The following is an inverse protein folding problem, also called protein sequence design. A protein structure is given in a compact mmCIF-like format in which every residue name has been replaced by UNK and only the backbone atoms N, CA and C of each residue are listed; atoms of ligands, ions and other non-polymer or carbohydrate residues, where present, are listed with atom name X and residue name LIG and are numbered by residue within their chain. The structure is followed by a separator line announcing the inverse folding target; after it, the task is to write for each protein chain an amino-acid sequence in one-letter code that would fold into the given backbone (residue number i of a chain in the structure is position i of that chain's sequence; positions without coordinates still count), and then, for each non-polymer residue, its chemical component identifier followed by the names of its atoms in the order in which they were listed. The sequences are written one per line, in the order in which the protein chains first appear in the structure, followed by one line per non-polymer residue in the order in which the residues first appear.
data_IF_937171617963
#
_entry.id   IF_937171617963
#
_cell.length_a   1.000
_cell.length_b   1.000
_cell.length_c   1.000
_cell.angle_alpha   90.00
_cell.angle_beta   90.00
_cell.angle_gamma   90.00
#
_symmetry.space_group_name_H-M   'P 1'
#
loop_
_entity.id
_entity.type
_entity.pdbx_description
1 polymer ?
#
# COMPACT_ATOMS: atom_id res chain seq x y z
N UNK A 1 -37.12 -66.71 -63.08
CA UNK A 1 -35.66 -66.80 -61.99
C UNK A 1 -34.78 -65.20 -62.75
N UNK A 2 -34.43 -65.09 -61.46
CA UNK A 2 -33.12 -63.83 -61.87
C UNK A 2 -33.81 -62.42 -62.56
N UNK A 3 -34.10 -61.11 -62.54
CA UNK A 3 -33.45 -59.60 -60.86
C UNK A 3 -32.56 -59.39 -61.46
N UNK A 4 -32.59 -58.03 -62.08
CA UNK A 4 -31.47 -56.71 -61.44
C UNK A 4 -30.56 -56.73 -62.17
N UNK A 5 -29.98 -55.26 -62.48
CA UNK A 5 -30.19 -54.26 -61.77
C UNK A 5 -29.67 -52.84 -63.35
N UNK A 6 -30.53 -51.95 -62.82
CA UNK A 6 -30.45 -50.94 -63.47
C UNK A 6 -29.92 -50.13 -62.06
N UNK A 7 -28.64 -49.24 -61.95
CA UNK A 7 -28.10 -47.96 -61.26
C UNK A 7 -28.72 -47.40 -61.75
N UNK A 8 -29.47 -46.50 -60.66
CA UNK A 8 -30.39 -45.16 -61.16
C UNK A 8 -29.26 -44.09 -60.36
N UNK A 9 -28.70 -43.37 -61.09
CA UNK A 9 -27.43 -42.06 -60.43
C UNK A 9 -28.72 -40.95 -59.55
N UNK A 10 -28.53 -41.35 -58.29
CA UNK A 10 -29.40 -39.68 -57.66
C UNK A 10 -28.07 -38.90 -57.63
N UNK A 11 -29.14 -37.70 -58.25
CA UNK A 11 -28.19 -36.28 -58.35
C UNK A 11 -28.26 -36.07 -56.50
N UNK A 12 -27.37 -35.82 -55.96
CA UNK A 12 -27.55 -35.17 -54.72
C UNK A 12 -27.29 -33.38 -54.92
N UNK A 13 -28.24 -32.53 -54.86
CA UNK A 13 -28.65 -31.27 -54.90
C UNK A 13 -27.85 -30.58 -53.54
N UNK A 14 -26.62 -30.18 -53.28
CA UNK A 14 -26.15 -29.60 -52.29
C UNK A 14 -26.23 -28.03 -52.51
N UNK A 15 -27.77 -27.58 -51.73
CA UNK A 15 -27.36 -26.36 -51.39
C UNK A 15 -26.73 -25.76 -50.45
N UNK A 16 -25.62 -24.90 -51.14
CA UNK A 16 -24.60 -24.20 -50.57
C UNK A 16 -25.45 -22.69 -49.55
N UNK A 17 -25.59 -23.22 -48.53
CA UNK A 17 -26.22 -21.88 -47.48
C UNK A 17 -24.93 -20.77 -48.22
N UNK A 18 -25.10 -20.14 -48.72
CA UNK A 18 -23.86 -18.56 -48.49
C UNK A 18 -24.70 -17.79 -47.20
N UNK A 19 -24.14 -18.55 -46.33
CA UNK A 19 -23.92 -17.65 -44.87
C UNK A 19 -23.15 -16.39 -44.94
N UNK A 20 -24.14 -15.13 -44.94
CA UNK A 20 -23.89 -13.65 -44.81
C UNK A 20 -23.13 -13.37 -43.81
N UNK A 21 -21.98 -13.70 -43.64
CA UNK A 21 -21.48 -13.40 -42.40
C UNK A 21 -21.83 -12.25 -42.21
N UNK A 22 -22.54 -11.78 -41.29
CA UNK A 22 -22.70 -10.47 -40.45
C UNK A 22 -21.49 -9.98 -40.14
N UNK A 23 -21.10 -8.86 -39.97
CA UNK A 23 -19.99 -8.22 -39.66
C UNK A 23 -19.56 -7.98 -38.28
N UNK A 24 -18.61 -8.84 -38.43
CA UNK A 24 -18.24 -8.87 -36.71
C UNK A 24 -18.82 -7.35 -35.59
N UNK A 25 -19.02 -7.37 -35.04
CA UNK A 25 -18.95 -6.37 -33.87
C UNK A 25 -18.09 -5.65 -33.61
N UNK A 26 -17.13 -4.67 -34.19
CA UNK A 26 -16.11 -4.02 -33.97
C UNK A 26 -15.45 -4.40 -32.50
N UNK A 27 -14.99 -5.58 -32.50
CA UNK A 27 -13.67 -5.84 -31.30
C UNK A 27 -12.51 -3.88 -31.02
N UNK A 28 -13.21 -2.93 -30.63
CA UNK A 28 -12.34 -2.76 -30.38
C UNK A 28 -11.57 -2.80 -29.43
N UNK A 29 -10.31 -2.94 -30.19
CA UNK A 29 -8.79 -3.03 -29.16
C UNK A 29 -9.22 -2.14 -28.01
N UNK A 30 -9.19 -2.36 -26.50
CA UNK A 30 -9.22 -1.40 -25.02
C UNK A 30 -7.71 -1.53 -24.91
N UNK A 31 -7.53 -0.18 -24.70
CA UNK A 31 -6.37 -0.55 -23.45
C UNK A 31 -7.21 -0.19 -22.02
N UNK A 32 -6.18 -0.79 -21.11
CA UNK A 32 -6.28 -0.94 -19.74
C UNK A 32 -5.59 0.21 -19.12
N UNK A 33 -6.55 1.04 -18.26
CA UNK A 33 -5.67 2.30 -17.30
C UNK A 33 -6.07 1.58 -15.83
N UNK A 34 -4.83 1.75 -15.08
CA UNK A 34 -5.22 2.12 -13.47
C UNK A 34 -5.67 3.50 -12.85
N UNK A 35 -6.62 3.42 -13.07
CA UNK A 35 -6.92 4.81 -11.92
C UNK A 35 -7.25 4.66 -10.64
N UNK A 36 -6.60 5.74 -10.24
CA UNK A 36 -6.92 6.21 -8.55
C UNK A 36 -7.24 7.64 -8.73
N UNK A 37 -8.32 7.60 -7.70
CA UNK A 37 -8.70 8.79 -6.64
C UNK A 37 -7.92 8.71 -5.36
N UNK A 38 -7.17 10.47 -5.27
CA UNK A 38 -6.45 10.85 -3.99
C UNK A 38 -7.70 11.92 -3.58
N UNK A 39 -8.44 11.79 -2.15
CA UNK A 39 -9.34 12.79 -1.11
C UNK A 39 -8.18 13.26 0.04
N UNK A 40 -8.67 14.57 0.32
CA UNK A 40 -8.40 14.98 1.52
C UNK A 40 -9.47 15.47 1.88
N UNK A 41 -9.88 15.18 3.11
CA UNK A 41 -11.16 15.35 3.86
C UNK A 41 -11.66 16.41 4.29
N UNK A 42 -10.96 17.06 5.26
CA UNK A 42 -10.34 18.20 5.94
C UNK A 42 -10.92 19.92 4.68
N UNK A 43 -9.55 19.66 3.36
CA UNK A 43 -9.80 20.95 2.85
C UNK A 43 -10.64 20.42 1.38
N UNK A 44 -11.14 19.10 1.25
CA UNK A 44 -11.74 18.77 0.08
C UNK A 44 -10.81 18.77 -1.60
N UNK A 45 -9.37 19.07 -1.10
CA UNK A 45 -8.74 18.99 -2.03
C UNK A 45 -8.85 17.09 -3.05
N UNK A 46 -8.90 17.02 -4.34
CA UNK A 46 -8.63 15.93 -4.95
C UNK A 46 -7.85 15.92 -5.95
N UNK A 47 -7.32 14.66 -6.02
CA UNK A 47 -6.16 13.98 -7.01
C UNK A 47 -6.84 13.06 -8.15
N UNK A 48 -7.05 13.07 -9.34
CA UNK A 48 -7.67 11.97 -10.11
C UNK A 48 -6.12 11.71 -11.39
N UNK A 49 -5.63 10.43 -10.93
CA UNK A 49 -4.60 10.48 -12.25
C UNK A 49 -5.00 8.66 -12.46
N UNK A 50 -4.58 8.47 -14.04
CA UNK A 50 -4.75 7.50 -14.47
C UNK A 50 -3.30 6.92 -15.55
N UNK A 51 -3.15 6.05 -14.96
CA UNK A 51 -1.87 5.08 -15.15
C UNK A 51 -2.07 3.96 -16.43
N UNK A 52 -1.02 4.12 -17.78
CA UNK A 52 -1.43 2.47 -18.12
C UNK A 52 -1.10 1.84 -17.59
N UNK A 53 -1.82 0.46 -17.86
CA UNK A 53 -1.90 -0.68 -16.73
C UNK A 53 -0.69 -1.53 -16.55
N UNK A 54 -0.09 -1.33 -18.24
CA UNK A 54 0.73 -2.26 -18.72
C UNK A 54 2.76 -1.92 -18.68
N UNK A 55 2.50 -0.61 -18.93
CA UNK A 55 3.96 0.05 -18.36
C UNK A 55 3.58 1.01 -17.37
N UNK A 56 2.33 1.13 -16.74
CA UNK A 56 3.22 2.04 -15.32
C UNK A 56 2.73 3.92 -15.65
N UNK A 57 3.16 4.41 -17.04
CA UNK A 57 3.31 5.28 -17.45
C UNK A 57 2.00 6.21 -16.90
N UNK A 58 2.27 7.84 -16.85
CA UNK A 58 0.94 8.42 -16.12
C UNK A 58 0.68 8.84 -17.88
N UNK A 59 -0.76 8.56 -17.76
CA UNK A 59 -1.48 8.97 -19.05
C UNK A 59 -2.18 10.45 -19.05
N UNK A 60 -2.44 11.03 -17.62
CA UNK A 60 -3.29 12.02 -17.33
C UNK A 60 -3.28 12.05 -15.57
N UNK A 61 -3.88 13.23 -15.40
CA UNK A 61 -3.86 13.69 -13.84
C UNK A 61 -4.71 14.95 -13.94
N UNK A 62 -5.90 15.25 -12.81
CA UNK A 62 -6.11 16.72 -12.35
C UNK A 62 -6.63 16.64 -11.11
N UNK A 63 -6.47 17.83 -10.27
CA UNK A 63 -6.39 18.37 -8.92
C UNK A 63 -8.13 18.77 -9.33
N UNK A 64 -9.05 17.27 -9.20
CA UNK A 64 -10.32 17.47 -8.92
C UNK A 64 -10.64 15.97 -9.12
N UNK A 65 -12.20 15.58 -9.30
CA UNK A 65 -12.72 14.04 -9.24
C UNK A 65 -12.73 13.70 -10.84
N UNK A 66 -12.29 14.36 -12.22
CA UNK A 66 -12.91 14.75 -13.09
C UNK A 66 -11.74 14.96 -14.14
N UNK A 67 -11.47 13.75 -14.94
CA UNK A 67 -10.42 14.06 -16.13
C UNK A 67 -11.10 14.10 -17.24
N UNK A 68 -11.43 15.42 -17.94
CA UNK A 68 -12.29 15.80 -18.83
C UNK A 68 -11.39 16.71 -19.91
N UNK A 69 -10.54 17.01 -19.59
CA UNK A 69 -9.75 17.61 -20.49
C UNK A 69 -8.57 17.31 -21.51
N UNK A 70 -7.71 18.00 -22.10
CA UNK A 70 -7.19 17.75 -23.49
C UNK A 70 -7.62 16.32 -24.01
N UNK A 71 -6.49 15.09 -23.97
CA UNK A 71 -6.44 13.78 -24.69
C UNK A 71 -7.76 13.30 -24.12
N UNK A 72 -8.83 13.85 -22.52
CA UNK A 72 -9.67 12.73 -21.80
C UNK A 72 -11.25 13.90 -22.61
N UNK A 73 -10.89 15.13 -23.45
CA UNK A 73 -12.41 15.73 -23.66
C UNK A 73 -13.30 14.89 -24.05
N UNK A 74 -13.17 14.13 -25.31
CA UNK A 74 -13.96 13.56 -25.70
C UNK A 74 -14.23 11.48 -25.18
N UNK A 75 -13.67 12.01 -24.36
CA UNK A 75 -14.00 10.49 -23.23
C UNK A 75 -13.27 10.54 -21.88
N UNK A 76 -14.03 11.40 -21.15
CA UNK A 76 -13.85 11.78 -19.88
C UNK A 76 -13.87 10.41 -18.89
N UNK A 77 -13.07 10.90 -17.28
CA UNK A 77 -12.57 10.04 -16.48
C UNK A 77 -13.20 10.55 -15.33
N UNK A 78 -14.27 10.57 -14.44
CA UNK A 78 -14.95 10.86 -13.95
C UNK A 78 -15.08 9.68 -12.48
N UNK A 79 -14.78 10.01 -11.12
CA UNK A 79 -14.41 9.64 -10.14
C UNK A 79 -16.15 10.16 -8.81
N UNK A 80 -17.45 9.93 -9.24
CA UNK A 80 -18.61 9.99 -8.35
C UNK A 80 -18.21 9.35 -7.04
N UNK A 81 -16.91 9.18 -6.38
CA UNK A 81 -17.13 8.83 -4.44
C UNK A 81 -16.84 9.58 -3.43
N UNK A 82 -17.96 8.80 -2.22
CA UNK A 82 -18.36 9.63 -1.34
C UNK A 82 -16.96 9.90 -0.56
N UNK A 83 -16.63 10.04 1.00
CA UNK A 83 -15.52 10.32 1.62
C UNK A 83 -14.49 9.36 1.81
N UNK A 84 -15.30 7.91 1.80
CA UNK A 84 -14.89 7.31 1.88
C UNK A 84 -14.31 6.16 1.08
N UNK A 85 -14.15 6.51 -0.27
CA UNK A 85 -14.20 6.05 -1.30
C UNK A 85 -15.27 5.04 -2.00
N UNK A 86 -16.40 5.24 -1.17
CA UNK A 86 -17.48 3.90 -1.71
C UNK A 86 -17.78 5.29 -2.97
N UNK A 87 -18.68 4.48 -4.01
CA UNK A 87 -19.25 5.00 -5.40
C UNK A 87 -18.86 4.46 -6.36
N UNK A 88 -18.66 5.20 -7.23
CA UNK A 88 -18.48 4.70 -9.15
C UNK A 88 -17.64 5.45 -9.65
N UNK A 89 -16.66 5.39 -10.43
CA UNK A 89 -15.80 5.52 -11.89
C UNK A 89 -16.69 5.31 -13.00
N UNK A 90 -17.15 6.43 -13.89
CA UNK A 90 -17.38 6.76 -15.02
C UNK A 90 -16.69 6.87 -15.52
N UNK A 91 -16.08 5.83 -16.91
CA UNK A 91 -15.05 6.30 -18.46
C UNK A 91 -15.77 6.14 -19.19
N UNK A 92 -16.07 7.21 -20.10
CA UNK A 92 -16.94 7.81 -21.12
C UNK A 92 -18.40 7.25 -21.02
N UNK A 93 -18.96 6.00 -21.62
CA UNK A 93 -20.09 5.73 -21.62
C UNK A 93 -20.41 4.86 -20.28
N UNK A 94 -19.20 4.30 -19.89
CA UNK A 94 -19.61 3.11 -19.08
C UNK A 94 -18.68 3.58 -17.53
N UNK A 95 -20.13 3.15 -16.65
CA UNK A 95 -19.77 3.00 -15.38
C UNK A 95 -19.68 2.06 -14.70
N UNK A 96 -18.60 2.06 -13.33
CA UNK A 96 -18.23 1.06 -12.32
C UNK A 96 -18.07 1.10 -11.14
N UNK A 97 -19.00 0.28 -10.70
CA UNK A 97 -18.97 0.56 -9.04
C UNK A 97 -17.54 0.12 -8.37
N UNK A 98 -17.45 0.78 -7.57
CA UNK A 98 -16.18 0.64 -6.83
C UNK A 98 -16.06 -0.49 -5.85
N UNK A 99 -15.78 -1.85 -6.51
CA UNK A 99 -15.83 -3.09 -5.91
C UNK A 99 -14.40 -4.09 -6.06
N UNK A 100 -14.11 -5.07 -5.43
CA UNK A 100 -13.02 -5.71 -5.30
C UNK A 100 -13.20 -7.22 -6.36
N UNK A 101 -14.82 -7.03 -6.75
CA UNK A 101 -15.08 -8.50 -7.42
C UNK A 101 -15.44 -7.65 -8.56
N UNK A 102 -14.74 -8.12 -9.71
CA UNK A 102 -14.91 -7.63 -11.17
C UNK A 102 -17.07 -7.89 -11.77
N UNK A 103 -17.02 -9.37 -11.08
CA UNK A 103 -18.90 -9.23 -10.83
C UNK A 103 -19.89 -8.33 -10.54
N UNK A 104 -19.57 -7.44 -9.52
CA UNK A 104 -20.34 -6.30 -8.81
C UNK A 104 -19.89 -4.87 -9.55
N UNK A 105 -18.42 -5.03 -9.80
CA UNK A 105 -18.32 -3.66 -10.42
C UNK A 105 -18.29 -3.10 -12.04
N UNK A 106 -18.99 -4.13 -12.63
CA UNK A 106 -18.63 -4.36 -13.95
C UNK A 106 -17.92 -4.51 -14.82
N UNK A 107 -16.84 -5.59 -14.06
CA UNK A 107 -15.56 -5.97 -14.77
C UNK A 107 -14.35 -5.27 -14.69
N UNK A 108 -14.35 -4.61 -13.54
CA UNK A 108 -13.35 -3.93 -13.36
C UNK A 108 -12.56 -4.23 -11.63
N UNK A 109 -11.33 -4.46 -11.26
CA UNK A 109 -11.07 -4.42 -9.82
C UNK A 109 -10.73 -3.29 -9.31
N UNK A 110 -11.84 -3.13 -8.05
CA UNK A 110 -11.16 -1.57 -7.32
C UNK A 110 -11.53 -2.04 -6.02
N UNK A 111 -10.00 -1.86 -5.49
CA UNK A 111 -10.15 -1.59 -3.41
C UNK A 111 -10.31 0.14 -3.20
N UNK A 112 -10.18 0.22 -1.89
CA UNK A 112 -9.98 1.43 -1.16
C UNK A 112 -9.27 1.64 -0.09
N UNK A 113 -8.69 2.46 0.26
CA UNK A 113 -8.09 2.70 1.59
C UNK A 113 -8.67 4.37 2.23
N UNK A 114 -9.19 4.06 3.58
CA UNK A 114 -9.89 5.64 3.96
C UNK A 114 -9.15 5.34 5.57
N UNK A 115 -9.25 7.06 5.91
CA UNK A 115 -8.81 6.84 7.06
C UNK A 115 -9.68 8.41 7.34
N UNK A 116 -9.22 9.24 8.73
CA UNK A 116 -10.27 10.43 9.21
C UNK A 116 -9.71 11.58 8.28
N UNK A 117 -8.79 11.61 7.52
CA UNK A 117 -7.99 12.43 6.76
C UNK A 117 -7.73 13.01 5.77
N UNK A 118 -7.79 11.22 4.91
CA UNK A 118 -8.11 11.11 3.56
C UNK A 118 -8.53 9.70 3.21
N UNK A 119 -8.87 9.84 1.33
CA UNK A 119 -9.16 8.21 1.20
C UNK A 119 -8.52 7.71 -0.26
N UNK A 120 -8.08 6.97 -0.51
CA UNK A 120 -7.28 6.53 -1.48
C UNK A 120 -7.79 5.10 -2.66
N UNK A 121 -8.37 5.76 -3.62
CA UNK A 121 -9.41 4.66 -4.47
C UNK A 121 -8.34 4.24 -5.68
N UNK A 122 -8.85 2.64 -6.03
CA UNK A 122 -7.34 2.19 -7.04
C UNK A 122 -8.51 1.49 -8.03
N UNK A 123 -8.50 1.42 -8.95
CA UNK A 123 -9.30 0.78 -9.75
C UNK A 123 -8.42 0.33 -11.09
N UNK A 124 -8.29 -1.06 -11.35
CA UNK A 124 -7.91 -1.82 -12.26
C UNK A 124 -8.19 -2.34 -13.33
N UNK A 125 -8.27 -1.98 -14.59
CA UNK A 125 -8.73 -2.31 -15.54
C UNK A 125 -9.81 -1.55 -15.97
N UNK A 126 -9.74 -0.65 -16.23
CA UNK A 126 -10.65 0.52 -16.76
C UNK A 126 -9.95 0.57 -18.27
N UNK A 127 -11.40 0.51 -18.91
CA UNK A 127 -10.90 0.49 -20.50
C UNK A 127 -10.67 1.66 -21.29
N UNK A 128 -9.88 2.20 -21.32
CA UNK A 128 -9.80 3.21 -22.73
C UNK A 128 -9.92 3.26 -24.13
N UNK A 129 -10.64 3.70 -24.78
CA UNK A 129 -10.05 3.59 -26.52
C UNK A 129 -8.76 3.36 -26.77
N UNK A 130 -8.49 2.44 -27.55
CA UNK A 130 -7.47 2.66 -28.50
C UNK A 130 -7.58 4.04 -29.64
N UNK A 131 -8.22 4.41 -29.77
CA UNK A 131 -7.98 5.85 -30.37
C UNK A 131 -7.68 7.31 -30.06
N UNK A 132 -7.59 7.04 -28.77
CA UNK A 132 -7.39 8.39 -27.69
C UNK A 132 -6.02 8.38 -27.70
N UNK A 133 -5.24 9.41 -28.71
CA UNK A 133 -3.42 9.27 -28.41
C UNK A 133 -3.18 9.62 -27.09
N UNK A 134 -2.86 8.76 -26.04
CA UNK A 134 -2.24 9.54 -25.04
C UNK A 134 -0.72 9.11 -24.42
N UNK A 135 0.09 10.85 -24.97
CA UNK A 135 1.32 10.44 -24.58
C UNK A 135 1.31 10.33 -22.69
N UNK A 136 2.49 9.81 -22.80
CA UNK A 136 3.02 9.90 -21.46
C UNK A 136 3.10 11.09 -20.85
N UNK A 137 2.81 11.46 -19.86
CA UNK A 137 3.15 12.73 -18.65
C UNK A 137 4.08 12.33 -17.95
N UNK A 138 5.15 13.29 -18.08
CA UNK A 138 6.90 13.35 -17.19
C UNK A 138 6.21 13.55 -15.88
N UNK A 139 6.81 12.78 -15.02
CA UNK A 139 6.61 13.10 -13.55
C UNK A 139 6.73 14.04 -12.80
N UNK A 140 7.78 15.13 -13.61
CA UNK A 140 7.86 16.34 -13.02
C UNK A 140 6.93 17.50 -13.59
N UNK A 141 5.75 16.99 -14.69
CA UNK A 141 4.72 17.79 -15.09
C UNK A 141 3.38 17.77 -14.57
N UNK A 142 3.35 16.95 -13.36
CA UNK A 142 2.77 16.51 -12.45
C UNK A 142 2.03 17.45 -11.36
N UNK A 143 1.20 18.28 -11.46
CA UNK A 143 0.76 19.55 -10.64
C UNK A 143 0.51 19.10 -9.16
N UNK A 144 1.30 19.71 -7.98
CA UNK A 144 0.88 19.02 -6.87
C UNK A 144 -0.56 19.85 -6.28
N UNK A 145 -1.19 18.67 -6.11
CA UNK A 145 -2.96 19.26 -5.79
C UNK A 145 -3.51 19.39 -4.49
N UNK A 146 -2.32 18.72 -3.67
CA UNK A 146 -2.71 18.58 -2.09
C UNK A 146 -2.13 20.03 -1.46
N UNK A 147 -2.61 21.08 -0.34
CA UNK A 147 -1.82 21.31 0.33
C UNK A 147 -0.83 20.81 1.05
N UNK A 148 0.28 21.62 1.96
CA UNK A 148 1.65 20.71 2.49
C UNK A 148 1.03 20.77 3.52
N UNK A 149 -0.54 20.85 4.20
CA UNK A 149 -1.08 20.88 5.55
C UNK A 149 -1.37 19.60 6.11
N UNK A 150 -1.13 18.05 5.57
CA UNK A 150 -1.42 16.64 5.62
C UNK A 150 -0.36 15.81 5.37
N UNK A 151 0.40 15.34 6.23
CA UNK A 151 0.78 14.01 4.91
C UNK A 151 -0.31 13.21 4.27
N UNK A 152 -0.08 12.74 3.55
CA UNK A 152 -0.80 12.06 2.70
C UNK A 152 -0.34 10.68 2.81
N UNK A 153 -0.40 9.69 3.63
CA UNK A 153 0.22 8.24 3.37
C UNK A 153 -0.55 7.08 3.09
N UNK A 154 -1.57 7.43 2.35
CA UNK A 154 -2.66 5.85 1.85
C UNK A 154 -2.52 5.96 0.72
N UNK A 155 -1.89 6.40 -0.03
CA UNK A 155 -1.28 6.58 -1.56
C UNK A 155 0.11 5.44 -1.02
N UNK A 156 0.90 5.89 -0.30
CA UNK A 156 2.15 4.58 -0.39
C UNK A 156 1.71 3.47 0.03
N UNK A 157 0.52 3.25 1.41
CA UNK A 157 0.50 2.07 1.81
C UNK A 157 -0.19 1.22 0.41
N UNK A 158 -1.08 1.77 -0.69
CA UNK A 158 -1.03 0.80 -1.58
C UNK A 158 -0.39 0.78 -2.73
N UNK A 159 0.39 1.83 -2.79
CA UNK A 159 1.93 1.16 -4.14
C UNK A 159 2.45 0.08 -3.74
N UNK A 160 2.86 0.37 -2.01
CA UNK A 160 3.56 -0.86 -1.37
C UNK A 160 2.95 -2.12 -0.64
N UNK A 161 1.63 -2.63 -1.05
CA UNK A 161 1.09 -3.42 -0.41
C UNK A 161 0.88 -4.69 -1.85
N UNK A 162 1.04 -3.63 -3.04
CA UNK A 162 1.18 -4.97 -4.34
C UNK A 162 2.68 -4.99 -4.67
N UNK A 163 3.68 -4.33 -4.24
CA UNK A 163 5.31 -5.14 -4.18
C UNK A 163 5.10 -6.28 -2.88
N UNK A 164 4.52 -5.97 -1.86
CA UNK A 164 4.78 -7.29 -1.12
C UNK A 164 4.09 -8.50 -1.05
N UNK A 165 2.57 -8.22 -2.11
CA UNK A 165 2.23 -9.42 -2.78
C UNK A 165 3.07 -9.87 -3.79
N UNK A 166 3.71 -9.54 -4.47
CA UNK A 166 5.33 -10.13 -5.18
C UNK A 166 6.36 -10.98 -4.72
N UNK A 167 7.17 -9.81 -3.12
CA UNK A 167 7.84 -10.92 -2.45
C UNK A 167 7.82 -10.70 -1.24
N UNK A 168 7.74 -11.95 -0.65
CA UNK A 168 7.79 -12.50 0.97
C UNK A 168 9.32 -12.26 1.31
N UNK A 169 8.88 -10.54 2.46
CA UNK A 169 10.12 -10.19 3.35
C UNK A 169 10.10 -11.46 4.09
N UNK A 170 11.35 -11.65 4.50
CA UNK A 170 12.24 -12.34 5.46
C UNK A 170 11.62 -12.12 6.70
N UNK A 171 10.57 -12.75 7.58
CA UNK A 171 10.78 -12.76 8.76
C UNK A 171 11.81 -12.82 9.73
N UNK A 172 12.70 -11.81 10.80
CA UNK A 172 13.42 -12.09 11.63
C UNK A 172 12.78 -10.72 12.34
N UNK A 173 12.13 -10.75 13.57
CA UNK A 173 12.15 -9.88 14.63
C UNK A 173 12.77 -10.31 15.41
N UNK A 174 14.59 -10.49 15.86
CA UNK A 174 15.21 -10.51 16.61
C UNK A 174 15.07 -9.05 17.92
N UNK A 175 14.09 -9.62 18.95
CA UNK A 175 13.96 -9.03 20.02
C UNK A 175 15.47 -9.20 20.79
N UNK A 176 15.75 -8.59 20.67
CA UNK A 176 17.49 -8.80 21.50
C UNK A 176 17.29 -7.61 22.57
N UNK A 177 16.67 -7.78 23.64
CA UNK A 177 16.53 -7.43 24.73
C UNK A 177 17.26 -8.27 25.49
N UNK A 178 18.93 -8.54 25.27
CA UNK A 178 19.62 -9.09 26.36
C UNK A 178 20.41 -7.83 26.52
N UNK A 179 19.84 -6.99 27.97
CA UNK A 179 21.04 -6.53 28.61
C UNK A 179 22.41 -7.48 29.07
N UNK A 180 23.28 -7.72 28.54
CA UNK A 180 24.16 -8.15 29.06
C UNK A 180 24.61 -7.95 30.61
N UNK A 181 24.00 -8.60 31.16
CA UNK A 181 24.19 -8.71 32.83
C UNK A 181 25.74 -9.33 33.02
N UNK A 182 26.03 -8.60 33.50
CA UNK A 182 27.61 -8.51 33.73
C UNK A 182 27.59 -9.22 35.53
N UNK A 183 28.25 -10.31 35.57
CA UNK A 183 27.94 -10.50 37.23
C UNK A 183 28.35 -9.85 37.86
N UNK A 184 27.70 -9.40 39.27
CA UNK A 184 28.34 -8.91 40.51
C UNK A 184 29.09 -8.25 41.22
N UNK A 185 30.38 -9.67 40.42
CA UNK A 185 31.47 -9.97 41.17
C UNK A 185 32.72 -8.80 40.55
N UNK A 186 32.42 -8.60 39.19
CA UNK A 186 33.97 -8.12 38.38
C UNK A 186 33.62 -6.66 38.67
N UNK A 187 32.40 -5.89 39.08
CA UNK A 187 32.75 -4.08 39.80
C UNK A 187 33.19 -3.81 41.11
N UNK A 188 33.41 -5.22 41.71
CA UNK A 188 34.28 -4.78 42.81
C UNK A 188 36.10 -4.84 42.97
N UNK A 189 36.71 -5.36 41.32
CA UNK A 189 37.98 -5.03 41.49
C UNK A 189 38.67 -4.66 40.19
N UNK A 190 37.72 -4.04 39.84
CA UNK A 190 38.61 -3.01 38.94
C UNK A 190 38.68 -1.46 38.97
N UNK A 191 39.39 -0.89 38.66
CA UNK A 191 39.55 0.82 38.38
C UNK A 191 38.77 1.16 37.44
N UNK A 192 37.96 2.00 38.03
CA UNK A 192 36.81 2.72 37.37
C UNK A 192 37.41 2.80 35.53
N UNK A 193 38.53 3.33 35.24
CA UNK A 193 39.01 3.26 33.82
C UNK A 193 39.48 2.02 33.36
N UNK A 194 39.59 0.55 34.39
CA UNK A 194 39.44 -0.51 33.50
C UNK A 194 38.42 -1.27 32.43
N UNK A 195 37.58 -0.96 33.13
CA UNK A 195 36.40 -1.43 32.25
C UNK A 195 35.71 -0.78 31.04
N UNK A 196 35.84 -1.87 30.14
CA UNK A 196 34.88 -1.72 28.97
C UNK A 196 33.63 -1.78 28.93
N UNK A 197 32.42 -1.38 28.17
CA UNK A 197 31.42 -2.05 28.28
C UNK A 197 30.70 -1.81 26.58
N UNK A 198 29.77 -2.86 26.08
CA UNK A 198 29.57 -2.77 24.69
C UNK A 198 28.15 -1.58 24.86
N UNK A 199 28.23 -0.57 24.00
CA UNK A 199 27.66 0.53 23.79
C UNK A 199 27.26 0.45 22.11
N UNK A 200 25.98 1.25 21.62
CA UNK A 200 25.76 2.06 20.87
C UNK A 200 25.54 3.34 20.42
N UNK A 201 26.60 3.85 19.59
CA UNK A 201 26.26 5.10 19.41
C UNK A 201 26.02 5.43 18.13
N UNK A 202 25.19 6.74 17.59
CA UNK A 202 24.81 7.77 16.70
C UNK A 202 26.44 7.63 15.78
N UNK A 203 25.80 7.42 14.28
CA UNK A 203 26.86 7.89 13.24
C UNK A 203 26.84 9.33 12.96
N UNK A 204 27.80 9.87 12.84
CA UNK A 204 27.66 11.34 12.39
C UNK A 204 26.30 12.43 13.09
N UNK A 205 25.40 12.62 12.09
CA UNK A 205 23.69 13.01 12.56
C UNK A 205 22.45 12.22 12.37
N UNK A 206 22.97 10.93 12.28
CA UNK A 206 22.52 9.60 11.63
C UNK A 206 21.43 9.58 10.79
N UNK A 207 21.57 9.92 9.33
CA UNK A 207 20.91 10.13 8.31
C UNK A 207 19.40 9.90 8.34
N UNK A 208 18.69 10.21 9.16
CA UNK A 208 17.49 10.25 9.80
C UNK A 208 16.12 10.03 8.62
N UNK A 209 15.78 9.38 8.44
CA UNK A 209 14.82 8.79 7.34
C UNK A 209 13.17 8.47 8.07
N UNK A 210 12.19 8.94 7.87
CA UNK A 210 10.79 8.16 7.98
C UNK A 210 10.45 6.61 7.40
N UNK A 211 10.20 5.98 7.92
CA UNK A 211 9.64 4.69 7.60
C UNK A 211 8.54 4.29 8.08
N UNK A 212 7.61 3.44 7.48
CA UNK A 212 6.06 2.85 8.09
C UNK A 212 6.02 1.24 8.39
N UNK A 213 5.61 0.72 9.77
CA UNK A 213 5.58 -0.19 9.82
C UNK A 213 3.85 -0.41 9.65
N UNK A 214 3.54 -1.31 8.82
CA UNK A 214 1.89 -1.23 8.47
C UNK A 214 1.31 -2.51 8.80
N UNK A 215 0.43 -2.63 9.30
CA UNK A 215 -0.08 -4.12 10.58
C UNK A 215 -1.43 -3.93 10.48
N UNK A 216 -2.03 -5.12 9.80
CA UNK A 216 -3.65 -5.50 10.17
C UNK A 216 -3.98 -6.03 11.48
N UNK A 217 -5.18 -5.50 11.87
CA UNK A 217 -5.35 -5.45 13.57
C UNK A 217 -6.32 -6.49 13.90
N UNK A 218 -7.10 -6.11 12.31
CA UNK A 218 -8.56 -6.69 12.41
C UNK A 218 -8.58 -8.40 11.85
N UNK A 219 -9.32 -9.40 12.05
CA UNK A 219 -9.83 -10.34 11.37
C UNK A 219 -10.37 -9.75 9.93
N UNK A 220 -10.42 -10.29 8.38
CA UNK A 220 -11.44 -10.20 7.43
C UNK A 220 -12.68 -10.15 8.16
N UNK A 221 -13.22 -9.22 7.88
CA UNK A 221 -15.30 -9.00 7.75
C UNK A 221 -15.61 -8.75 6.42
N UNK A 222 -16.09 -9.86 5.57
CA UNK A 222 -17.28 -9.88 4.52
C UNK A 222 -18.16 -9.39 5.06
N UNK A 223 -18.74 -8.48 4.38
CA UNK A 223 -19.97 -8.29 4.41
C UNK A 223 -21.75 -8.52 4.12
N UNK A 224 -21.21 -10.16 3.22
CA UNK A 224 -22.76 -10.67 2.01
C UNK A 224 -23.31 -9.86 1.75
N UNK A 225 -24.89 -10.10 1.83
CA UNK A 225 -25.39 -9.31 1.58
C UNK A 225 -26.14 -8.05 2.55
N UNK A 226 -25.54 -7.83 3.66
CA UNK A 226 -25.45 -6.80 4.35
C UNK A 226 -25.61 -5.48 3.95
N UNK A 227 -26.95 -4.55 3.76
CA UNK A 227 -26.32 -2.73 2.71
C UNK A 227 -24.75 -2.56 3.63
N UNK A 228 -24.97 -2.60 5.03
CA UNK A 228 -23.76 -2.12 5.43
C UNK A 228 -23.19 -3.25 6.25
N UNK A 229 -21.37 -3.04 6.73
CA UNK A 229 -21.56 -3.53 7.97
C UNK A 229 -19.88 -3.30 8.71
N UNK A 230 -19.61 -3.34 9.34
CA UNK A 230 -18.91 -3.05 10.60
C UNK A 230 -17.79 -3.93 11.20
N UNK A 231 -16.30 -3.49 11.41
CA UNK A 231 -15.21 -4.16 11.83
C UNK A 231 -14.87 -3.06 12.68
N UNK A 232 -14.75 -3.64 14.04
CA UNK A 232 -14.15 -2.72 15.29
C UNK A 232 -13.30 -3.44 16.31
N UNK A 233 -13.75 -2.54 17.45
CA UNK A 233 -12.51 -2.86 18.84
C UNK A 233 -12.70 -4.86 18.88
N UNK A 234 -13.93 -4.99 19.17
CA UNK A 234 -14.03 -6.83 18.70
C UNK A 234 -13.42 -7.29 18.42
N UNK A 235 -13.16 -7.38 17.13
CA UNK A 235 -12.77 -8.35 15.76
C UNK A 235 -11.11 -7.79 15.84
N UNK A 236 -10.85 -6.71 17.09
CA UNK A 236 -9.18 -6.40 16.26
C UNK A 236 -8.52 -7.02 17.80
N UNK A 237 -7.28 -7.31 17.06
CA UNK A 237 -6.15 -7.55 18.42
C UNK A 237 -4.66 -6.27 18.03
N UNK A 238 -4.16 -6.10 19.75
CA UNK A 238 -3.20 -5.05 19.38
C UNK A 238 -2.11 -5.84 19.61
N UNK A 239 -0.93 -4.37 19.02
CA UNK A 239 0.58 -5.57 19.20
C UNK A 239 1.07 -4.18 19.30
N UNK A 240 2.34 -5.10 20.38
CA UNK A 240 3.15 -3.89 20.69
C UNK A 240 4.36 -4.20 19.87
N UNK A 241 4.98 -2.89 18.84
CA UNK A 241 5.69 -2.82 18.16
C UNK A 241 6.72 -2.40 18.82
N UNK A 242 7.91 -3.17 18.48
CA UNK A 242 9.33 -2.89 19.13
C UNK A 242 10.34 -2.11 17.97
N UNK A 243 11.65 -1.65 18.51
CA UNK A 243 12.56 -0.97 17.74
C UNK A 243 13.32 -2.37 16.86
N UNK A 244 13.67 -2.36 16.15
CA UNK A 244 14.19 -3.00 15.11
C UNK A 244 15.64 -2.58 14.51
N UNK A 245 16.54 -3.57 13.99
CA UNK A 245 18.10 -2.70 13.89
C UNK A 245 18.48 -4.12 12.48
N UNK A 246 18.94 -3.72 11.44
CA UNK A 246 20.06 -4.07 10.21
C UNK A 246 20.78 -5.04 11.07
N UNK A 247 21.04 -5.04 12.07
CA UNK A 247 22.33 -5.78 12.50
C UNK A 247 22.28 -6.05 14.01
N UNK A 248 22.77 -6.89 14.87
CA UNK A 248 22.72 -6.87 16.16
C UNK A 248 23.39 -5.16 16.76
N UNK A 249 22.02 -4.62 17.33
CA UNK A 249 22.78 -3.77 17.63
C UNK A 249 22.93 -4.34 19.88
N UNK A 250 24.29 -3.58 20.45
CA UNK A 250 24.65 -4.31 21.70
C UNK A 250 23.11 -3.26 22.81
N UNK A 251 22.79 -2.38 21.91
CA UNK A 251 21.63 -1.87 23.45
C UNK A 251 21.16 -1.13 22.12
N UNK A 252 19.33 -0.56 22.48
CA UNK A 252 19.10 0.39 21.52
C UNK A 252 19.23 1.49 22.34
N UNK A 253 19.39 3.06 21.19
CA UNK A 253 19.51 4.07 21.98
C UNK A 253 18.37 5.09 21.21
N UNK A 254 17.93 6.42 21.91
CA UNK A 254 17.50 7.46 20.93
C UNK A 254 18.42 7.61 19.55
N UNK A 255 19.50 7.80 19.91
CA UNK A 255 20.50 8.54 19.13
C UNK A 255 20.41 10.39 18.99
N UNK A 256 18.91 10.36 20.53
CA UNK A 256 19.33 11.82 20.20
C UNK A 256 17.38 12.42 19.83
N UNK A 257 17.18 11.11 18.95
CA UNK A 257 15.66 11.59 18.08
C UNK A 257 14.35 11.34 18.67
N UNK A 258 13.27 12.27 18.85
CA UNK A 258 11.96 11.95 19.18
C UNK A 258 11.51 10.61 18.98
N UNK A 259 12.52 9.56 19.54
CA UNK A 259 11.79 7.62 19.25
C UNK A 259 11.91 7.55 20.26
N UNK A 260 11.00 5.81 20.57
CA UNK A 260 11.11 4.98 21.63
C UNK A 260 11.00 3.47 21.61
N UNK A 261 10.90 2.66 22.38
CA UNK A 261 12.11 1.37 22.33
C UNK A 261 10.39 0.92 21.41
N UNK A 262 9.09 0.99 21.50
CA UNK A 262 7.98 0.35 21.49
C UNK A 262 6.81 1.48 21.26
N UNK A 263 5.80 0.87 20.41
CA UNK A 263 4.87 1.71 20.28
C UNK A 263 3.57 0.28 20.48
N UNK A 264 2.70 0.01 21.45
CA UNK A 264 1.53 -0.29 21.10
C UNK A 264 0.24 0.10 20.49
N UNK A 265 -0.53 -0.83 19.52
CA UNK A 265 -1.42 0.17 18.88
C UNK A 265 -2.86 -0.33 19.69
N UNK A 266 -3.67 0.65 19.57
CA UNK A 266 -4.88 0.43 20.39
C UNK A 266 -6.08 -0.01 19.37
N UNK A 267 -7.36 -0.38 20.19
CA UNK A 267 -8.95 -0.94 19.36
C UNK A 267 -9.89 -0.38 19.23
N UNK A 268 -9.88 0.75 19.51
CA UNK A 268 -10.30 2.08 19.50
C UNK A 268 -11.11 2.99 18.06
N UNK A 269 -11.33 1.98 16.64
CA UNK A 269 -10.64 2.53 15.34
C UNK A 269 -12.29 1.58 15.06
N UNK A 270 -12.91 2.20 13.90
CA UNK A 270 -14.17 1.44 13.18
C UNK A 270 -13.98 1.36 11.76
N UNK A 271 -14.44 0.77 10.89
CA UNK A 271 -14.28 0.28 9.50
C UNK A 271 -15.38 0.09 9.05
N UNK A 272 -16.18 1.25 8.04
CA UNK A 272 -17.40 0.06 7.35
C UNK A 272 -17.33 0.05 6.02
N UNK A 273 -17.89 -0.80 5.07
CA UNK A 273 -17.76 -1.00 4.58
C UNK A 273 -19.41 -1.34 3.70
N UNK A 274 -19.50 -1.75 2.37
CA UNK A 274 -20.90 -1.77 1.76
C UNK A 274 -21.08 -3.55 1.30
N UNK A 275 -22.13 -3.93 1.38
CA UNK A 275 -22.62 -5.00 0.47
C UNK A 275 -22.02 -5.75 -0.14
N UNK A 276 -21.31 -6.81 -0.36
CA UNK A 276 -20.42 -7.98 -0.74
C UNK A 276 -18.76 -7.43 -0.56
N UNK A 277 -18.75 -6.48 0.37
CA UNK A 277 -17.06 -5.77 0.35
C UNK A 277 -16.47 -6.78 1.48
N UNK A 278 -15.70 -6.53 1.67
CA UNK A 278 -14.41 -7.63 2.52
C UNK A 278 -13.97 -5.80 3.29
N UNK A 279 -13.62 -6.39 4.94
CA UNK A 279 -13.16 -5.08 5.22
C UNK A 279 -12.58 -5.27 6.45
N UNK A 280 -11.04 -4.77 6.71
CA UNK A 280 -10.30 -4.60 7.68
C UNK A 280 -10.03 -2.97 8.00
N UNK A 281 -9.21 -3.87 9.31
CA UNK A 281 -8.08 -2.61 10.23
C UNK A 281 -6.89 -2.81 10.33
N UNK A 282 -6.41 -2.01 9.40
CA UNK A 282 -4.70 -1.43 9.48
C UNK A 282 -4.35 -0.23 10.71
N UNK A 283 -3.03 -0.52 10.73
CA UNK A 283 -2.45 0.43 11.51
C UNK A 283 -0.63 0.80 11.03
N UNK A 284 -0.78 2.12 10.90
CA UNK A 284 0.34 2.48 10.54
C UNK A 284 1.44 2.85 11.68
N UNK A 285 2.15 2.06 11.98
CA UNK A 285 3.55 2.90 13.00
C UNK A 285 4.58 3.49 12.34
N UNK A 286 4.64 4.76 12.09
CA UNK A 286 5.77 5.53 12.17
C UNK A 286 7.03 5.48 12.62
N UNK A 287 8.09 4.77 12.06
CA UNK A 287 9.83 5.17 12.40
C UNK A 287 9.92 6.16 12.21
N UNK A 288 11.30 6.16 12.79
CA UNK A 288 12.72 7.10 12.05
C UNK A 288 13.81 5.91 11.93
N UNK A 289 13.94 5.65 11.13
CA UNK A 289 15.26 4.99 10.63
C UNK A 289 17.05 6.23 10.76
N UNK A 290 17.97 5.62 11.51
CA UNK A 290 18.90 6.28 11.79
C UNK A 290 20.08 5.38 12.19
N UNK A 291 21.20 5.84 11.30
CA UNK A 291 22.50 5.20 11.38
C UNK A 291 23.44 5.27 12.83
N UNK A 292 23.91 4.18 13.57
CA UNK A 292 24.52 3.79 14.54
C UNK A 292 25.23 2.61 14.60
N UNK A 293 26.14 2.82 15.23
CA UNK A 293 27.68 1.80 15.45
C UNK A 293 27.72 1.37 16.94
N UNK A 294 27.70 0.06 17.07
CA UNK A 294 28.53 -0.77 18.31
C UNK A 294 29.97 -0.16 18.56
N UNK A 295 30.07 -0.66 19.51
CA UNK A 295 31.72 -0.21 20.18
C UNK A 295 31.81 -0.58 21.44
N UNK A 296 33.02 -0.34 21.92
CA UNK A 296 32.75 -0.71 23.72
C UNK A 296 33.55 1.38 24.23
N UNK A 297 32.55 1.02 25.67
CA UNK A 297 32.85 2.48 26.47
C UNK A 297 33.34 2.23 27.37
N UNK A 298 34.14 3.10 27.39
CA UNK A 298 35.13 3.69 29.00
C UNK A 298 35.14 4.54 29.84
N UNK A 299 34.70 5.10 30.74
CA UNK A 299 34.69 6.38 31.03
C UNK A 299 35.58 7.00 31.09
N UNK A 300 36.91 7.04 30.83
CA UNK A 300 38.34 7.48 30.98
C UNK A 300 38.47 8.04 29.52
N UNK A 301 38.26 7.10 28.44
CA UNK A 301 38.90 7.49 27.14
C UNK A 301 37.35 7.24 26.12
N UNK A 302 36.84 7.15 26.39
CA UNK A 302 35.25 7.48 25.98
C UNK A 302 34.83 6.10 24.78
N UNK A 303 33.97 6.77 23.67
CA UNK A 303 33.74 5.43 22.62
C UNK A 303 34.55 5.35 21.68
N UNK A 304 34.85 3.73 21.65
CA UNK A 304 36.00 3.28 20.65
C UNK A 304 34.90 1.91 20.09
N UNK A 305 34.72 2.60 18.39
CA UNK A 305 33.69 2.01 18.11
C UNK A 305 34.68 0.18 16.94
N UNK A 306 36.07 -0.05 17.62
CA UNK A 306 36.52 -1.03 17.33
C UNK A 306 36.64 -1.43 15.70
N UNK A 307 36.43 -0.32 14.88
CA UNK A 307 36.34 -0.75 13.16
C UNK A 307 34.61 -1.40 13.37
N UNK A 308 33.92 -1.58 13.46
CA UNK A 308 32.72 -1.47 13.47
C UNK A 308 31.68 -0.78 12.55
N UNK A 309 31.22 -1.22 11.50
CA UNK A 309 30.44 -0.99 10.54
C UNK A 309 28.93 -0.47 11.12
N UNK A 310 28.21 0.77 10.68
CA UNK A 310 27.32 1.54 10.97
C UNK A 310 26.09 0.30 10.12
N UNK A 311 25.14 0.64 11.56
CA UNK A 311 23.81 -0.24 10.89
C UNK A 311 22.76 0.32 11.13
N UNK A 312 21.84 0.35 10.40
CA UNK A 312 20.51 1.17 10.65
C UNK A 312 19.84 0.87 11.33
N UNK A 313 18.81 1.49 12.92
CA UNK A 313 18.26 1.44 13.50
C UNK A 313 16.66 1.79 13.05
N UNK A 314 16.02 1.27 13.33
CA UNK A 314 14.36 1.55 13.16
C UNK A 314 13.78 1.79 14.59
N UNK A 315 13.10 3.31 14.82
CA UNK A 315 12.84 3.06 16.13
C UNK A 315 10.88 4.02 16.19
N UNK A 316 10.09 3.11 16.37
CA UNK A 316 8.94 4.14 16.45
C UNK A 316 9.29 5.70 16.94
N UNK A 317 8.77 6.37 16.28
CA UNK A 317 8.72 7.82 16.96
C UNK A 317 7.53 8.15 17.82
N UNK A 318 8.17 9.19 18.68
CA UNK A 318 6.97 9.71 19.96
C UNK A 318 5.71 10.22 19.11
N UNK A 319 4.51 9.73 19.86
CA UNK A 319 3.27 10.40 19.40
C UNK A 319 2.81 9.92 17.81
N UNK A 320 3.96 8.93 17.41
CA UNK A 320 3.40 7.61 16.13
C UNK A 320 3.16 9.26 15.15
N UNK A 321 3.62 9.88 14.78
CA UNK A 321 3.55 11.28 14.17
C UNK A 321 3.20 10.51 12.48
N UNK A 322 2.45 10.67 11.66
CA UNK A 322 2.63 10.26 10.69
C UNK A 322 1.95 8.81 10.19
N UNK A 323 1.52 8.43 11.60
CA UNK A 323 1.31 6.93 12.09
C UNK A 323 -0.23 7.28 12.00
N UNK A 324 -1.11 5.86 12.30
CA UNK A 324 -2.45 5.64 12.82
C UNK A 324 -3.06 4.61 12.28
N UNK A 325 -4.85 4.97 12.50
CA UNK A 325 -5.66 3.75 11.78
C UNK A 325 -5.85 4.07 10.31
N UNK A 326 -5.86 2.84 9.93
CA UNK A 326 -6.98 3.27 8.47
C UNK A 326 -7.44 1.80 7.81
N UNK A 327 -8.88 2.52 7.17
CA UNK A 327 -9.38 1.58 7.08
C UNK A 327 -9.34 0.66 5.53
N UNK A 328 -8.87 -0.67 5.33
CA UNK A 328 -9.02 -1.12 4.33
C UNK A 328 -9.92 -2.42 3.87
N UNK A 329 -10.45 -1.99 2.19
CA UNK A 329 -11.50 -2.36 1.70
C UNK A 329 -11.38 -3.54 0.33
N UNK A 330 -11.58 -4.52 0.09
CA UNK A 330 -11.27 -4.83 -0.76
C UNK A 330 -9.77 -5.82 -1.34
N UNK A 331 -8.68 -5.41 -0.67
CA UNK A 331 -7.27 -5.74 -0.48
C UNK A 331 -7.00 -6.39 1.25
N UNK A 332 -7.37 -6.85 1.87
CA UNK A 332 -7.27 -7.55 3.29
C UNK A 332 -6.64 -8.77 3.15
N UNK A 333 -5.61 -8.55 4.14
CA UNK A 333 -4.93 -10.11 4.31
C UNK A 333 -5.05 -10.68 5.59
N UNK A 334 -4.39 -11.40 6.18
CA UNK A 334 -4.62 -11.90 7.65
C UNK A 334 -4.58 -11.42 9.11
N UNK A 335 -4.94 -11.37 9.95
CA UNK A 335 -4.48 -10.75 10.68
C UNK A 335 -3.47 -10.88 11.26
N UNK A 336 -2.50 -9.99 12.00
CA UNK A 336 -1.03 -9.77 12.56
C UNK A 336 -0.65 -9.55 11.32
N UNK A 337 -1.21 -9.83 9.34
CA UNK A 337 0.19 -9.57 9.02
C UNK A 337 0.87 -8.23 8.88
N UNK A 338 2.13 -8.05 8.44
CA UNK A 338 2.07 -6.45 8.29
C UNK A 338 3.48 -6.38 7.26
N UNK A 339 3.92 -5.20 7.11
CA UNK A 339 5.25 -4.78 6.08
C UNK A 339 5.93 -3.54 6.33
N UNK A 340 6.68 -2.94 5.78
CA UNK A 340 7.78 -2.03 5.86
C UNK A 340 7.43 -1.33 4.60
N UNK A 341 6.94 0.39 4.78
CA UNK A 341 7.15 0.85 3.86
C UNK A 341 8.20 1.65 3.95
N UNK A 342 9.27 2.08 3.21
CA UNK A 342 10.58 2.43 3.82
C UNK A 342 10.57 3.84 2.42
N UNK A 343 9.63 3.75 2.20
CA UNK A 343 9.30 5.51 0.71
C UNK A 343 9.19 6.52 1.56
N UNK A 344 9.44 6.85 3.05
CA UNK A 344 8.82 7.59 3.28
C UNK A 344 10.20 9.28 3.51
N UNK A 345 9.83 10.45 3.88
CA UNK A 345 10.71 11.27 3.61
C UNK A 345 11.89 10.88 4.64
N UNK A 346 12.97 12.03 3.85
CA UNK A 346 14.24 12.08 4.91
C UNK A 346 13.68 13.22 5.65
N UNK A 347 14.45 12.86 6.85
CA UNK A 347 14.20 13.61 8.44
C UNK A 347 13.79 12.91 9.46
N UNK A 348 14.07 13.43 10.50
CA UNK A 348 13.73 12.93 11.73
C UNK A 348 11.87 13.38 12.12
N UNK A 349 11.08 13.12 12.91
CA UNK A 349 9.72 13.52 13.27
C UNK A 349 9.82 15.31 14.59
#
# INVERSE_FOLDING_TARGET
MMKILKISLTLFLALTAAALAAPSPYTQEHKYARVTLQQQKITSEKQILVKDSSTGDVLGTACSNALITRAFSDFGIVADVGPNGDGNITAGPSTFVVHEDPQYSGGITCYRMYNDYESFVVCDGVPLPTNVPLDPIKGNDIPPCFSDTVDMTLQRAAETIHVVDTFPVPGSETNSTSAVSTSNLEQRQTGTCSQWSPATRKVGDGDPHQNYWRKQLSENLDCGNADHCTVGATQSKSYTIGWTATADASQWISGGFAVQASWTTGLDYQCTASSHQTVCIWYNTAHTAYTVQNGLYNVCTGFNPNNGAGFVMFSPNQNNKGGGYYCVIGTCRSQGQNYWDKSGPAGGP
#
